data_IF_020559469905
#
_entry.id   IF_020559469905
#
_cell.length_a   1.000
_cell.length_b   1.000
_cell.length_c   1.000
_cell.angle_alpha   90.00
_cell.angle_beta   90.00
_cell.angle_gamma   90.00
#
_symmetry.space_group_name_H-M   'P 1'
#
loop_
_entity.id
_entity.type
_entity.pdbx_description
1 polymer ?
#
# COMPACT_ATOMS: atom_id res chain seq x y z
N UNK A 1 -46.44 -38.60 11.89
CA UNK A 1 -45.39 -38.43 12.88
C UNK A 1 -44.25 -38.12 12.28
N UNK A 2 -44.34 -39.39 11.61
CA UNK A 2 -42.59 -39.47 10.94
C UNK A 2 -42.29 -38.78 9.57
N UNK A 3 -43.31 -37.79 9.12
CA UNK A 3 -43.14 -37.48 7.90
C UNK A 3 -42.41 -35.51 8.21
N UNK A 4 -43.31 -35.54 9.46
CA UNK A 4 -43.19 -34.16 10.07
C UNK A 4 -41.65 -33.55 10.73
N UNK A 5 -40.89 -35.35 11.26
CA UNK A 5 -39.71 -35.24 12.25
C UNK A 5 -38.70 -35.10 10.57
N UNK A 6 -38.62 -35.79 9.68
CA UNK A 6 -37.77 -35.39 7.89
C UNK A 6 -38.12 -33.94 7.87
N UNK A 7 -39.08 -33.41 7.63
CA UNK A 7 -39.53 -32.09 7.11
C UNK A 7 -38.20 -31.06 7.88
N UNK A 8 -38.42 -31.24 9.62
CA UNK A 8 -37.67 -30.68 10.50
C UNK A 8 -36.32 -30.57 10.21
N UNK A 9 -36.00 -31.63 10.03
CA UNK A 9 -34.19 -32.18 9.97
C UNK A 9 -33.91 -31.48 8.37
N UNK A 10 -34.41 -32.00 7.94
CA UNK A 10 -34.28 -31.20 6.20
C UNK A 10 -34.03 -29.68 6.37
N UNK A 11 -35.21 -28.89 7.42
CA UNK A 11 -34.82 -27.30 7.26
C UNK A 11 -33.30 -27.31 7.98
N UNK A 12 -33.08 -28.30 9.22
CA UNK A 12 -32.39 -27.32 10.02
C UNK A 12 -31.08 -28.14 9.20
N UNK A 13 -30.59 -29.03 8.36
CA UNK A 13 -28.96 -28.89 7.90
C UNK A 13 -28.85 -27.61 6.56
N UNK A 14 -30.55 -27.16 6.25
CA UNK A 14 -30.06 -26.09 4.77
C UNK A 14 -29.71 -24.57 6.03
N UNK A 15 -29.50 -24.53 7.32
CA UNK A 15 -29.37 -23.16 7.80
C UNK A 15 -27.67 -23.36 8.16
N UNK A 16 -26.99 -24.46 8.23
CA UNK A 16 -25.57 -24.26 8.78
C UNK A 16 -24.63 -24.46 7.74
N UNK A 17 -25.32 -24.37 5.90
CA UNK A 17 -24.35 -23.92 5.08
C UNK A 17 -23.89 -22.91 4.88
N UNK A 18 -24.18 -21.66 5.30
CA UNK A 18 -23.65 -20.17 4.98
C UNK A 18 -22.34 -20.32 5.76
N UNK A 19 -21.16 -20.55 4.96
CA UNK A 19 -19.85 -20.48 5.10
C UNK A 19 -19.86 -19.07 5.01
N UNK A 20 -19.66 -18.08 5.80
CA UNK A 20 -19.18 -16.99 5.76
C UNK A 20 -18.06 -16.92 5.13
N UNK A 21 -17.67 -16.72 3.68
CA UNK A 21 -16.14 -16.72 3.17
C UNK A 21 -15.64 -15.18 3.64
N UNK A 22 -15.42 -14.41 4.65
CA UNK A 22 -14.49 -13.79 4.96
C UNK A 22 -13.54 -13.73 3.96
N UNK A 23 -13.71 -13.09 2.93
CA UNK A 23 -12.48 -12.97 2.10
C UNK A 23 -11.65 -11.70 2.42
N UNK A 24 -10.66 -12.66 2.80
CA UNK A 24 -9.53 -12.02 3.27
C UNK A 24 -8.39 -10.90 2.13
N UNK A 25 -8.94 -9.93 1.56
CA UNK A 25 -8.17 -8.89 0.76
C UNK A 25 -6.75 -9.23 0.84
N UNK A 26 -5.98 -10.10 0.06
CA UNK A 26 -4.60 -10.14 0.00
C UNK A 26 -3.81 -8.91 -0.11
N UNK A 27 -3.08 -8.64 0.73
CA UNK A 27 -2.28 -7.53 0.30
C UNK A 27 -2.18 -7.19 -1.21
N UNK A 28 -2.27 -6.02 -2.02
CA UNK A 28 -1.72 -6.15 -3.18
C UNK A 28 -0.05 -7.04 -3.69
N UNK A 29 -0.51 -7.98 -4.36
CA UNK A 29 1.10 -8.57 -4.90
C UNK A 29 1.75 -8.08 -5.87
N UNK A 30 2.50 -7.52 -5.83
CA UNK A 30 3.47 -7.18 -7.03
C UNK A 30 3.82 -8.48 -8.30
N UNK A 31 2.68 -8.58 -8.64
CA UNK A 31 3.35 -10.25 -9.52
C UNK A 31 3.08 -9.14 -10.88
N UNK A 32 3.24 -7.90 -11.30
CA UNK A 32 3.03 -7.38 -12.10
C UNK A 32 4.56 -6.18 -12.95
N UNK A 33 4.92 -6.24 -13.65
CA UNK A 33 6.16 -5.53 -14.08
C UNK A 33 5.72 -4.22 -13.58
N UNK A 34 6.71 -3.57 -13.26
CA UNK A 34 6.84 -2.21 -12.70
C UNK A 34 6.38 -1.28 -13.85
N UNK A 35 5.77 -0.25 -14.15
CA UNK A 35 5.34 0.87 -15.04
C UNK A 35 6.65 1.70 -15.18
N UNK A 36 6.67 1.81 -16.72
CA UNK A 36 7.90 2.49 -17.17
C UNK A 36 7.80 3.97 -16.46
N UNK A 37 9.14 4.31 -15.94
CA UNK A 37 9.42 5.84 -15.53
C UNK A 37 9.39 6.66 -16.76
N UNK A 38 8.44 7.97 -16.53
CA UNK A 38 8.72 8.53 -17.59
C UNK A 38 10.05 9.47 -17.93
N UNK A 39 10.21 9.82 -19.21
CA UNK A 39 11.74 10.62 -19.44
C UNK A 39 11.94 11.74 -18.09
N UNK A 40 11.46 12.36 -17.85
CA UNK A 40 11.28 13.86 -17.05
C UNK A 40 11.51 13.68 -15.31
N UNK A 41 11.43 11.70 -15.21
CA UNK A 41 11.96 11.25 -13.93
C UNK A 41 12.85 10.40 -14.01
N UNK A 42 12.76 9.75 -15.15
CA UNK A 42 14.12 8.94 -15.24
C UNK A 42 15.35 9.15 -14.75
N UNK A 43 16.45 8.38 -14.43
CA UNK A 43 18.15 8.17 -14.23
C UNK A 43 17.84 9.01 -12.88
N UNK A 44 16.77 9.65 -12.01
CA UNK A 44 17.17 10.57 -10.76
C UNK A 44 17.53 9.73 -9.53
N UNK A 45 18.51 9.83 -8.70
CA UNK A 45 19.07 8.93 -7.60
C UNK A 45 18.75 9.93 -6.26
N UNK A 46 18.58 9.22 -5.22
CA UNK A 46 19.05 9.90 -3.98
C UNK A 46 20.20 10.82 -3.99
N UNK A 47 19.99 11.64 -3.92
CA UNK A 47 21.14 12.66 -3.55
C UNK A 47 22.10 12.33 -2.36
N UNK A 48 23.30 12.64 -2.66
CA UNK A 48 24.23 12.42 -1.02
C UNK A 48 24.03 13.44 0.17
N UNK A 49 24.27 12.49 1.07
CA UNK A 49 23.97 13.49 2.23
C UNK A 49 22.49 13.68 2.57
N UNK A 50 21.60 13.11 2.08
CA UNK A 50 20.10 13.11 2.22
C UNK A 50 19.67 12.51 4.13
N UNK A 51 18.87 13.68 4.35
CA UNK A 51 18.52 13.56 5.56
C UNK A 51 17.46 12.65 5.96
N UNK A 52 17.99 11.24 6.41
CA UNK A 52 17.33 10.37 6.48
C UNK A 52 16.16 10.47 7.92
N UNK A 53 16.62 11.25 9.05
CA UNK A 53 15.96 11.81 9.95
C UNK A 53 14.42 12.00 10.00
N UNK A 54 15.30 13.63 8.77
CA UNK A 54 14.14 14.16 8.47
C UNK A 54 12.92 13.47 7.76
N UNK A 55 13.35 12.67 6.78
CA UNK A 55 12.66 11.55 6.56
C UNK A 55 11.38 10.76 6.93
N UNK A 56 12.00 10.27 8.10
CA UNK A 56 11.42 10.04 8.79
C UNK A 56 10.16 10.49 9.50
N UNK A 57 9.98 11.82 9.98
CA UNK A 57 9.80 12.86 10.45
C UNK A 57 8.33 12.95 9.43
N UNK A 58 9.16 13.21 8.00
CA UNK A 58 7.77 13.26 6.87
C UNK A 58 6.91 11.62 6.30
N UNK A 59 7.87 11.07 6.29
CA UNK A 59 6.66 9.47 6.54
C UNK A 59 5.67 9.20 7.49
N UNK A 60 6.32 9.69 8.33
CA UNK A 60 5.44 9.33 10.05
C UNK A 60 4.35 10.42 10.07
N UNK A 61 4.52 11.45 9.05
CA UNK A 61 3.26 12.62 9.26
C UNK A 61 2.59 12.11 8.43
N UNK A 62 2.83 12.03 7.04
CA UNK A 62 2.41 12.13 5.60
C UNK A 62 2.02 10.41 5.34
N UNK A 63 2.26 9.97 5.32
CA UNK A 63 2.54 8.25 4.71
C UNK A 63 2.14 7.21 5.59
N UNK A 64 2.34 7.45 6.88
CA UNK A 64 2.46 6.32 7.43
C UNK A 64 0.80 5.56 8.05
N UNK A 65 -0.02 6.90 7.78
CA UNK A 65 -1.52 6.42 8.12
C UNK A 65 -2.10 5.24 7.06
N UNK A 66 -1.83 5.58 6.01
CA UNK A 66 -2.27 4.52 5.20
C UNK A 66 -1.28 3.32 4.95
N UNK A 67 0.24 3.82 4.49
CA UNK A 67 1.46 2.82 4.05
C UNK A 67 1.68 1.95 5.52
N UNK A 68 1.32 2.38 7.11
CA UNK A 68 1.60 1.73 8.27
C UNK A 68 2.78 2.24 8.78
N UNK A 69 3.29 2.28 9.86
CA UNK A 69 4.78 3.06 10.78
C UNK A 69 5.51 2.14 10.29
N UNK A 70 5.85 0.94 9.52
CA UNK A 70 6.97 0.06 9.14
C UNK A 70 6.40 -0.25 7.69
N UNK A 71 5.63 0.74 6.97
CA UNK A 71 5.48 0.68 5.19
C UNK A 71 4.96 -0.88 5.05
N UNK A 72 4.16 -1.44 5.44
CA UNK A 72 3.92 -3.02 4.75
C UNK A 72 2.34 -2.49 4.19
N UNK A 73 1.93 -1.53 4.43
CA UNK A 73 0.67 -1.09 3.37
C UNK A 73 -0.70 -1.22 4.65
N UNK A 74 -0.39 -1.83 5.84
CA UNK A 74 -1.02 -1.65 6.79
C UNK A 74 -1.96 -0.61 7.79
N UNK A 75 -1.01 0.45 7.18
CA UNK A 75 -1.96 1.62 7.88
C UNK A 75 -3.47 2.17 8.08
N UNK A 76 -4.19 2.33 9.58
CA UNK A 76 -5.11 2.26 9.72
C UNK A 76 -6.58 2.91 8.58
N UNK A 77 -5.68 4.18 8.13
CA UNK A 77 -6.91 4.70 7.21
C UNK A 77 -6.61 3.51 5.41
N UNK A 78 -5.13 2.96 5.63
CA UNK A 78 -5.42 2.01 4.21
C UNK A 78 -6.16 0.63 4.21
N UNK A 79 -6.37 0.07 5.48
CA UNK A 79 -6.94 -0.84 5.34
C UNK A 79 -8.59 -0.87 4.79
N UNK A 80 -9.08 -0.11 4.66
CA UNK A 80 -10.82 0.42 4.12
C UNK A 80 -10.26 1.22 2.36
N UNK A 81 -9.08 0.75 2.30
CA UNK A 81 -9.32 1.26 0.38
C UNK A 81 -8.79 0.39 -0.30
N UNK A 82 -8.95 0.50 -1.82
CA UNK A 82 -9.46 -0.21 -2.70
C UNK A 82 -8.91 0.62 -3.77
N UNK A 83 -7.41 0.24 -4.64
CA UNK A 83 -6.51 -0.76 -4.02
C UNK A 83 -5.93 -0.44 -2.78
N UNK A 84 -5.61 -1.00 -1.82
CA UNK A 84 -4.52 -1.12 -0.33
C UNK A 84 -3.08 -0.57 -1.03
N UNK A 85 -3.15 0.41 0.17
CA UNK A 85 -1.94 0.72 -0.15
C UNK A 85 -0.50 -0.24 -0.16
N UNK A 86 0.13 -0.03 -1.25
CA UNK A 86 1.80 -0.87 -1.62
C UNK A 86 2.60 -1.07 -0.21
N UNK A 87 2.93 -2.23 -0.13
CA UNK A 87 4.27 -2.98 0.99
C UNK A 87 5.45 -2.30 0.26
N UNK A 88 5.93 -0.94 1.31
CA UNK A 88 6.86 -0.17 0.46
C UNK A 88 8.17 -0.60 0.55
N UNK A 89 8.08 -1.83 1.83
CA UNK A 89 9.54 -2.68 2.25
C UNK A 89 9.43 -3.66 0.70
N UNK A 90 8.17 -4.20 0.77
CA UNK A 90 8.56 -5.01 -0.86
C UNK A 90 8.81 -4.19 -1.69
N UNK A 91 8.08 -3.19 -2.10
CA UNK A 91 8.46 -2.15 -3.94
C UNK A 91 10.06 -2.07 -3.56
N UNK A 92 10.21 -1.38 -2.53
CA UNK A 92 12.22 -0.27 -1.92
C UNK A 92 12.74 -1.68 -2.77
N UNK A 93 12.65 -3.22 -2.37
CA UNK A 93 13.59 -3.70 -2.98
C UNK A 93 13.78 -3.92 -4.33
N UNK A 94 12.80 -3.52 -4.99
CA UNK A 94 12.09 -4.22 -6.93
C UNK A 94 12.27 -2.72 -7.68
N UNK A 95 12.16 -1.71 -7.21
CA UNK A 95 12.35 -0.34 -7.72
C UNK A 95 13.11 0.64 -7.67
N UNK A 96 13.44 1.80 -8.86
CA UNK A 96 14.77 2.54 -8.71
C UNK A 96 14.16 3.61 -8.04
N UNK A 97 15.20 4.44 -7.68
CA UNK A 97 15.02 5.83 -6.64
C UNK A 97 14.08 6.62 -7.92
N UNK A 98 14.18 6.96 -8.77
CA UNK A 98 13.41 7.92 -10.13
C UNK A 98 11.69 7.18 -9.93
N UNK A 99 12.07 5.47 -9.93
CA UNK A 99 10.57 5.36 -9.65
C UNK A 99 9.77 5.14 -8.64
N UNK A 100 10.48 5.69 -7.07
CA UNK A 100 9.71 6.05 -6.20
C UNK A 100 9.25 7.24 -6.07
N UNK A 101 10.26 8.83 -6.67
CA UNK A 101 10.50 9.93 -6.72
C UNK A 101 9.44 10.26 -7.63
N UNK A 102 8.88 9.18 -8.76
CA UNK A 102 7.70 9.54 -9.60
C UNK A 102 6.44 9.27 -9.19
N UNK A 103 6.08 8.38 -8.44
CA UNK A 103 5.15 7.53 -7.82
C UNK A 103 5.32 9.04 -6.18
N UNK A 104 5.69 9.23 -5.57
CA UNK A 104 5.30 10.12 -4.60
C UNK A 104 5.16 11.59 -5.58
N UNK A 105 5.55 11.95 -6.24
CA UNK A 105 5.34 13.23 -7.15
C UNK A 105 4.01 13.58 -7.90
N UNK A 106 3.76 12.75 -8.53
CA UNK A 106 2.38 13.08 -9.42
C UNK A 106 1.58 11.86 -8.51
N UNK A 107 1.77 11.11 -6.87
CA UNK A 107 0.38 10.42 -6.83
C UNK A 107 0.44 9.50 -7.91
N UNK A 108 -0.81 7.85 -7.48
CA UNK A 108 -0.56 6.76 -8.19
C UNK A 108 -1.93 6.98 -8.62
N UNK A 109 -3.05 6.90 -10.15
CA UNK A 109 -3.78 7.44 -10.78
C UNK A 109 -5.08 6.20 -10.51
N UNK A 110 -5.86 5.96 -10.21
CA UNK A 110 -7.39 5.08 -9.98
C UNK A 110 -7.24 4.79 -8.38
N UNK A 111 -6.51 5.50 -7.44
CA UNK A 111 -5.99 5.15 -5.88
C UNK A 111 -6.37 6.68 -5.26
N UNK A 112 -6.33 6.06 -3.86
CA UNK A 112 -6.13 7.20 -2.50
C UNK A 112 -4.47 8.05 -3.07
N UNK A 113 -4.02 7.44 -3.12
CA UNK A 113 -2.09 8.00 -2.85
C UNK A 113 -2.58 9.23 -3.90
N UNK A 114 -2.45 10.80 -3.47
CA UNK A 114 -2.66 11.93 -3.90
C UNK A 114 -1.08 12.27 -4.27
N UNK A 115 -0.43 13.30 -5.13
CA UNK A 115 0.32 13.91 -5.77
C UNK A 115 1.20 14.49 -4.82
N UNK A 116 2.26 14.56 -4.25
CA UNK A 116 2.98 15.12 -3.37
C UNK A 116 3.74 16.02 -4.07
N UNK A 117 4.15 16.10 -4.77
CA UNK A 117 4.52 17.80 -5.53
C UNK A 117 3.75 18.79 -5.60
N UNK A 118 4.66 20.08 -5.10
CA UNK A 118 3.65 20.87 -4.51
C UNK A 118 3.21 21.20 -2.85
N UNK A 119 3.02 20.24 -2.42
CA UNK A 119 3.00 20.53 -1.00
C UNK A 119 4.27 19.68 -0.28
N UNK A 120 5.30 18.54 -0.82
CA UNK A 120 6.35 18.54 -0.39
C UNK A 120 7.23 19.14 -1.50
N UNK A 121 8.55 19.37 -0.74
CA UNK A 121 9.39 20.28 -1.65
C UNK A 121 10.22 19.03 -2.48
N UNK A 122 10.81 18.59 -3.48
CA UNK A 122 11.69 17.74 -4.17
C UNK A 122 12.83 16.95 -3.07
N UNK A 123 13.68 18.03 -2.03
CA UNK A 123 14.16 17.76 -1.25
C UNK A 123 13.58 16.87 -0.17
N UNK A 124 12.52 17.39 0.29
CA UNK A 124 11.86 16.32 1.29
C UNK A 124 11.34 15.15 0.71
N UNK A 125 10.28 14.95 -0.62
CA UNK A 125 10.47 13.63 -1.13
C UNK A 125 11.48 12.56 -1.49
N UNK A 126 12.89 13.63 -1.66
CA UNK A 126 14.04 12.30 -1.52
C UNK A 126 14.33 12.35 0.04
N UNK A 127 14.59 12.44 0.86
CA UNK A 127 14.04 12.74 2.63
C UNK A 127 13.44 11.37 2.63
N UNK A 128 11.81 11.55 2.22
CA UNK A 128 10.85 10.57 2.57
C UNK A 128 11.66 8.96 1.85
N UNK A 129 12.49 9.17 0.62
CA UNK A 129 12.31 8.00 0.15
C UNK A 129 13.60 7.54 0.66
N UNK A 130 14.60 7.62 1.36
CA UNK A 130 15.58 7.43 1.45
C UNK A 130 15.48 7.05 3.03
N UNK A 131 14.54 7.22 3.89
CA UNK A 131 13.86 6.48 5.01
C UNK A 131 13.09 5.52 4.37
N UNK A 132 12.16 5.46 3.59
CA UNK A 132 11.33 4.56 3.05
C UNK A 132 12.75 2.89 2.71
N UNK A 133 13.64 3.48 2.44
CA UNK A 133 14.85 2.50 1.57
C UNK A 133 15.32 1.69 2.68
N UNK A 134 15.37 2.42 4.26
CA UNK A 134 16.05 1.68 5.33
C UNK A 134 14.68 0.79 6.05
N UNK A 135 13.72 0.75 5.64
CA UNK A 135 12.22 0.32 6.11
C UNK A 135 12.98 -1.22 6.00
N UNK A 136 12.12 -2.01 6.96
CA UNK A 136 12.22 -3.58 6.95
C UNK A 136 11.30 -4.45 7.29
#
# INVERSE_FOLDING_TARGET
MRTLLIVLVAVLFFVLSGCLSKSLKTPASISQPLPIVPSDYMGKIIPPNTNVSAGADIFKTDCATCHGESGHGDGSAGQALDPRPANLVALSKISADDFLFWKISTGVDGTAMPAWKGILTDQQIWQAIAFIRILK
#
